data_IF_217215389670
#
_entry.id   IF_217215389670
#
_cell.length_a   1.000
_cell.length_b   1.000
_cell.length_c   1.000
_cell.angle_alpha   90.00
_cell.angle_beta   90.00
_cell.angle_gamma   90.00
#
_symmetry.space_group_name_H-M   'P 1'
#
loop_
_entity.id
_entity.type
_entity.pdbx_description
1 polymer ?
#
# COMPACT_ATOMS: atom_id res chain seq x y z
N UNK A 1 -2.74 19.85 -2.78
CA UNK A 1 -3.21 20.47 -1.46
C UNK A 1 -1.60 21.28 -0.89
N UNK A 2 -2.17 21.86 -0.03
CA UNK A 2 -0.39 22.56 0.62
C UNK A 2 -0.03 21.64 1.86
N UNK A 3 0.88 22.10 2.21
CA UNK A 3 1.37 21.32 3.87
C UNK A 3 0.08 21.86 4.94
N UNK A 4 -0.10 23.30 4.56
CA UNK A 4 -0.79 23.79 5.57
C UNK A 4 -2.00 22.96 5.77
N UNK A 5 -2.42 22.32 4.50
CA UNK A 5 -4.06 21.92 4.74
C UNK A 5 -4.09 20.21 5.28
N UNK A 6 -2.78 19.73 5.74
CA UNK A 6 -2.74 18.42 6.00
C UNK A 6 -3.19 19.12 7.58
N UNK A 7 -2.87 19.94 8.43
CA UNK A 7 -2.93 20.24 9.84
C UNK A 7 -4.33 19.95 10.30
N UNK A 8 -4.82 19.17 11.37
CA UNK A 8 -5.95 18.56 11.43
C UNK A 8 -6.07 17.13 11.35
N UNK A 9 -5.95 17.04 10.07
CA UNK A 9 -6.06 15.68 9.25
C UNK A 9 -5.52 14.21 10.56
N UNK A 10 -6.37 13.36 10.24
CA UNK A 10 -5.80 11.79 10.74
C UNK A 10 -4.53 11.59 9.65
N UNK A 11 -3.65 10.93 10.21
CA UNK A 11 -2.54 10.38 9.26
C UNK A 11 -2.20 8.61 9.87
N UNK A 12 -2.59 7.69 9.17
CA UNK A 12 -1.51 6.43 9.28
C UNK A 12 -0.72 7.05 8.47
N UNK A 13 0.85 6.28 9.71
CA UNK A 13 2.13 6.22 9.17
C UNK A 13 2.63 5.17 9.08
N UNK A 14 3.89 4.96 7.88
CA UNK A 14 4.60 3.57 8.15
C UNK A 14 6.23 3.92 7.97
N UNK A 15 7.09 3.59 8.74
CA UNK A 15 8.30 4.31 8.77
C UNK A 15 9.31 2.77 8.60
N UNK A 16 10.41 2.96 7.21
CA UNK A 16 11.52 1.82 7.45
C UNK A 16 12.33 2.40 7.48
N UNK A 17 13.56 1.92 8.60
CA UNK A 17 14.50 2.41 8.73
C UNK A 17 16.07 2.05 7.88
N UNK A 18 16.69 2.37 7.05
CA UNK A 18 17.42 1.55 6.37
C UNK A 18 18.98 1.82 7.24
N UNK A 19 19.95 0.99 7.32
CA UNK A 19 21.78 1.53 7.44
C UNK A 19 22.02 2.06 6.22
N UNK A 20 23.13 2.38 6.60
CA UNK A 20 23.95 3.04 5.11
C UNK A 20 23.63 1.87 4.33
N UNK A 21 24.36 1.04 4.20
CA UNK A 21 24.30 -0.33 3.83
C UNK A 21 23.06 -0.47 2.86
N UNK A 22 21.82 0.07 2.96
CA UNK A 22 20.51 -0.07 2.64
C UNK A 22 19.90 -1.02 3.47
N UNK A 23 20.23 -1.91 4.58
CA UNK A 23 19.87 -2.74 5.04
C UNK A 23 18.74 -2.45 5.88
N UNK A 24 17.33 -2.87 6.12
CA UNK A 24 16.29 -2.81 7.16
C UNK A 24 16.44 -2.99 8.52
N UNK A 25 16.59 -2.34 9.60
CA UNK A 25 17.12 -2.60 10.73
C UNK A 25 15.80 -2.34 11.99
N UNK A 26 15.07 -1.43 11.31
CA UNK A 26 14.16 -0.96 12.43
C UNK A 26 12.56 -0.85 11.24
N UNK A 27 11.48 -0.94 11.63
CA UNK A 27 10.13 -0.56 11.29
C UNK A 27 9.40 -0.04 12.15
N UNK A 28 8.47 0.92 11.88
CA UNK A 28 7.63 1.53 13.11
C UNK A 28 6.23 1.70 12.08
N UNK A 29 5.27 1.76 13.19
CA UNK A 29 4.25 2.21 12.77
C UNK A 29 2.65 3.03 14.11
N UNK A 30 2.73 3.87 13.07
CA UNK A 30 1.65 4.57 14.34
C UNK A 30 0.40 5.54 13.28
N UNK A 31 -0.63 6.06 14.15
CA UNK A 31 -1.75 6.48 14.04
C UNK A 31 -1.87 7.99 14.78
N UNK A 32 -2.44 8.79 14.12
CA UNK A 32 -2.19 9.90 14.91
C UNK A 32 -2.85 11.55 14.56
N UNK A 33 -2.86 12.27 14.84
CA UNK A 33 -3.05 13.50 13.97
C UNK A 33 -2.32 14.35 13.83
N UNK A 34 -2.06 14.95 12.49
CA UNK A 34 -1.44 16.32 12.07
C UNK A 34 -1.19 17.41 12.68
N UNK A 35 -0.66 17.22 13.88
CA UNK A 35 -0.32 18.71 14.53
C UNK A 35 -0.21 19.90 14.14
N UNK A 36 1.04 20.04 13.23
CA UNK A 36 2.35 21.00 12.52
C UNK A 36 2.71 20.71 11.71
N UNK A 37 3.00 21.47 10.66
CA UNK A 37 4.24 21.58 9.74
C UNK A 37 5.02 22.60 9.46
N UNK A 38 6.09 22.87 9.04
CA UNK A 38 7.06 23.67 8.76
C UNK A 38 7.09 23.72 6.89
N UNK A 39 6.63 23.25 6.59
CA UNK A 39 6.98 22.60 5.07
C UNK A 39 7.94 22.07 4.47
N UNK A 40 9.11 21.44 5.77
CA UNK A 40 9.79 20.10 5.54
C UNK A 40 9.16 19.42 6.11
N UNK A 41 9.40 18.94 7.10
CA UNK A 41 8.57 18.63 8.48
C UNK A 41 7.06 18.88 8.71
N UNK A 42 6.22 17.07 8.96
CA UNK A 42 4.97 17.48 9.40
C UNK A 42 5.38 16.73 11.02
N UNK A 43 4.19 17.11 12.16
CA UNK A 43 4.95 16.24 13.16
C UNK A 43 3.11 16.11 13.43
N UNK A 44 3.06 14.95 13.96
CA UNK A 44 2.02 13.84 13.98
C UNK A 44 2.39 13.45 15.23
N UNK A 45 1.06 13.80 16.20
CA UNK A 45 0.57 13.81 17.75
C UNK A 45 -0.12 12.12 17.69
N UNK A 46 1.02 11.27 17.65
CA UNK A 46 0.22 9.49 17.96
C UNK A 46 -1.14 9.87 19.36
N UNK A 47 -1.86 8.66 18.09
CA UNK A 47 -3.31 8.57 19.14
C UNK A 47 -3.11 7.49 20.32
N UNK A 48 -2.31 7.38 20.58
CA UNK A 48 -1.22 6.49 21.78
C UNK A 48 -0.89 7.11 23.08
N UNK A 49 -0.60 8.16 22.64
CA UNK A 49 -0.64 9.56 23.60
C UNK A 49 0.68 8.95 24.00
N UNK A 50 1.91 8.85 22.82
CA UNK A 50 3.15 9.32 22.73
C UNK A 50 3.80 10.88 22.30
N UNK A 51 5.06 11.17 22.37
CA UNK A 51 5.21 12.30 22.33
C UNK A 51 5.33 12.71 20.79
N UNK A 52 5.26 13.58 20.12
CA UNK A 52 4.98 14.09 18.67
C UNK A 52 6.48 13.59 17.86
N UNK A 53 5.55 12.74 16.83
CA UNK A 53 6.65 12.28 15.99
C UNK A 53 6.84 13.00 14.37
N UNK A 54 7.35 12.74 13.96
CA UNK A 54 8.24 13.48 12.82
C UNK A 54 8.17 12.90 11.41
N UNK A 55 7.38 12.94 10.56
CA UNK A 55 7.77 12.43 8.84
C UNK A 55 8.15 13.93 8.23
N UNK A 56 8.88 13.54 6.88
CA UNK A 56 9.17 14.66 6.07
C UNK A 56 7.97 15.13 5.06
N UNK A 57 7.62 16.08 4.67
CA UNK A 57 7.11 17.00 4.78
C UNK A 57 7.04 16.26 2.96
N UNK A 58 6.32 15.55 1.90
CA UNK A 58 6.40 15.66 0.34
C UNK A 58 4.95 15.31 0.67
N UNK A 59 4.48 16.54 -0.25
CA UNK A 59 2.85 16.77 -0.72
C UNK A 59 2.49 15.16 -1.36
N UNK A 60 3.18 14.61 -2.15
CA UNK A 60 2.92 12.99 -3.36
C UNK A 60 2.99 12.16 -2.09
N UNK A 61 3.97 12.02 -1.01
CA UNK A 61 3.63 10.71 0.08
C UNK A 61 2.36 11.26 0.79
N UNK A 62 1.59 12.14 1.03
CA UNK A 62 -0.02 12.28 1.43
C UNK A 62 -0.57 11.93 1.12
N UNK A 63 -1.58 10.32 0.83
CA UNK A 63 -2.17 10.13 -0.09
C UNK A 63 -3.56 10.33 1.28
N UNK A 64 -4.42 10.10 0.26
CA UNK A 64 -5.99 9.72 1.16
C UNK A 64 -5.97 8.19 1.40
N UNK A 65 -6.30 7.75 2.83
CA UNK A 65 -5.94 6.61 3.20
C UNK A 65 -7.23 5.37 2.30
N UNK A 66 -7.02 4.81 1.77
CA UNK A 66 -8.09 3.57 1.35
C UNK A 66 -9.08 3.22 2.82
N UNK A 67 -10.49 3.63 2.56
CA UNK A 67 -10.96 3.12 3.36
C UNK A 67 -11.22 1.87 3.67
N UNK A 68 -11.27 1.40 5.22
CA UNK A 68 -10.95 -0.30 5.80
C UNK A 68 -10.73 -0.21 7.23
N UNK A 69 -10.02 -1.24 7.57
CA UNK A 69 -9.60 -1.27 9.14
C UNK A 69 -8.45 -1.81 9.09
N UNK A 70 -7.84 -1.42 9.49
CA UNK A 70 -6.14 -1.15 9.30
C UNK A 70 -5.58 -1.85 10.91
N UNK A 71 -4.80 -3.37 10.79
CA UNK A 71 -4.45 -3.46 12.27
C UNK A 71 -3.03 -3.10 11.87
N UNK A 72 -2.41 -2.41 12.53
CA UNK A 72 -1.13 -2.03 13.21
C UNK A 72 0.09 -3.44 13.27
N UNK A 73 0.84 -3.91 12.83
CA UNK A 73 1.39 -5.17 13.60
C UNK A 73 1.98 -5.00 14.78
N UNK A 74 2.91 -3.90 14.76
CA UNK A 74 4.22 -3.73 15.88
C UNK A 74 3.04 -3.42 17.32
N UNK A 75 2.46 -2.57 17.27
CA UNK A 75 1.44 -2.33 18.18
C UNK A 75 -0.30 -3.30 18.53
N UNK A 76 -0.53 -3.71 17.55
CA UNK A 76 -1.85 -4.36 17.53
C UNK A 76 -3.04 -3.41 17.75
N UNK A 77 -3.00 -2.00 17.00
CA UNK A 77 -3.58 -0.93 17.26
C UNK A 77 -4.75 -1.34 16.35
N UNK A 78 -5.81 -0.99 15.97
CA UNK A 78 -6.76 -0.78 15.28
C UNK A 78 -7.55 0.25 15.05
N UNK A 79 -7.33 0.70 13.36
CA UNK A 79 -7.80 2.50 13.27
C UNK A 79 -8.54 1.93 11.39
N UNK A 80 -9.49 2.56 11.88
CA UNK A 80 -10.98 2.42 10.96
C UNK A 80 -10.99 4.25 10.45
N UNK A 81 -11.12 3.91 8.89
CA UNK A 81 -11.02 5.36 7.96
C UNK A 81 -10.06 6.05 8.10
N UNK A 82 -8.58 6.01 8.34
CA UNK A 82 -7.69 7.10 8.64
C UNK A 82 -8.09 7.87 7.20
N UNK A 83 -8.03 9.43 7.09
CA UNK A 83 -8.18 9.98 6.39
C UNK A 83 -6.86 10.30 5.55
N UNK A 84 -5.65 10.34 5.82
CA UNK A 84 -4.75 10.09 5.28
C UNK A 84 -3.40 8.61 5.74
N UNK A 85 -2.76 8.32 4.69
CA UNK A 85 -2.01 7.73 4.47
C UNK A 85 -0.36 8.03 3.73
N UNK A 86 0.51 7.49 5.15
CA UNK A 86 2.00 8.46 4.45
C UNK A 86 3.21 7.05 5.04
N UNK A 87 4.02 6.62 4.05
CA UNK A 87 4.90 6.08 3.99
C UNK A 87 6.21 6.36 3.74
N UNK A 88 7.13 5.84 4.47
CA UNK A 88 8.61 6.15 3.93
C UNK A 88 9.59 5.53 4.35
N UNK A 89 10.40 5.26 3.47
CA UNK A 89 12.02 4.79 3.93
C UNK A 89 12.91 5.76 4.27
N UNK A 90 13.78 5.53 5.41
CA UNK A 90 14.68 6.42 5.91
C UNK A 90 16.05 5.87 6.26
N UNK A 91 16.78 6.37 5.17
CA UNK A 91 18.40 5.96 5.25
C UNK A 91 19.17 6.83 6.48
N UNK A 92 19.28 5.84 7.67
CA UNK A 92 20.40 6.70 8.46
C UNK A 92 21.88 6.74 8.15
N UNK A 93 22.21 8.14 7.78
CA UNK A 93 23.53 8.51 7.80
C UNK A 93 24.12 9.10 8.98
N UNK A 94 25.31 9.06 8.74
CA UNK A 94 26.09 9.85 10.09
C UNK A 94 27.15 10.87 9.16
N UNK A 95 27.35 11.95 9.65
CA UNK A 95 28.25 12.80 8.96
C UNK A 95 29.91 12.76 9.70
N UNK A 96 30.59 13.47 9.14
CA UNK A 96 31.86 13.63 9.75
C UNK A 96 32.09 13.94 11.39
N UNK A 97 31.15 14.60 11.88
CA UNK A 97 30.99 15.08 13.21
C UNK A 97 30.39 13.72 14.03
N UNK A 98 29.71 12.95 13.12
CA UNK A 98 28.87 11.93 14.08
C UNK A 98 27.70 11.78 14.28
N UNK A 99 27.00 13.17 13.83
CA UNK A 99 25.85 13.75 14.04
C UNK A 99 24.88 13.02 13.10
N UNK A 100 23.98 12.32 13.60
CA UNK A 100 22.84 11.63 12.41
C UNK A 100 21.79 12.59 11.64
N UNK A 101 21.93 12.08 10.33
CA UNK A 101 20.87 12.52 9.04
C UNK A 101 20.04 11.33 8.61
N UNK A 102 18.90 11.88 7.98
CA UNK A 102 18.32 11.13 7.39
C UNK A 102 17.97 11.22 5.94
N UNK A 103 18.00 10.11 4.59
CA UNK A 103 17.62 10.40 3.34
C UNK A 103 16.69 9.79 3.32
N UNK A 104 15.48 10.71 3.13
CA UNK A 104 14.01 10.04 3.06
C UNK A 104 13.62 9.97 1.57
N UNK A 105 12.93 8.41 0.88
CA UNK A 105 12.07 8.23 0.00
C UNK A 105 11.11 8.01 0.27
N UNK A 106 9.93 8.21 -0.68
CA UNK A 106 8.43 8.14 -0.19
C UNK A 106 8.59 6.76 -0.76
N UNK A 107 7.71 5.82 0.42
CA UNK A 107 7.37 4.77 0.09
C UNK A 107 5.67 4.55 -0.25
N UNK A 108 5.34 4.44 -1.39
CA UNK A 108 4.16 4.69 -1.77
C UNK A 108 3.10 2.91 -1.44
N UNK A 109 2.87 2.67 -0.16
CA UNK A 109 2.57 1.91 0.32
C UNK A 109 0.83 1.91 0.01
N UNK A 110 0.14 0.96 0.27
CA UNK A 110 0.04 -0.16 -0.37
C UNK A 110 0.34 -0.43 -2.06
N UNK A 111 0.77 0.70 -2.78
CA UNK A 111 0.18 1.01 -4.37
C UNK A 111 0.53 0.63 -5.76
N UNK A 112 2.05 0.66 -4.99
CA UNK A 112 2.87 0.40 -6.27
C UNK A 112 4.49 0.60 -5.37
N UNK A 113 5.35 -0.41 -6.18
CA UNK A 113 6.78 -0.34 -5.65
C UNK A 113 7.36 -0.31 -4.46
N UNK A 114 6.23 -1.06 -3.64
CA UNK A 114 6.21 -1.21 -1.75
C UNK A 114 7.53 -1.32 -1.41
N UNK A 115 8.92 -1.10 -1.63
CA UNK A 115 9.98 -1.84 -0.23
C UNK A 115 9.52 -1.71 0.77
N UNK A 116 7.90 -2.13 1.37
CA UNK A 116 7.14 -1.79 2.11
C UNK A 116 7.55 -3.50 3.43
N UNK A 117 7.61 -2.62 4.70
CA UNK A 117 7.47 -3.77 6.08
C UNK A 117 6.57 -4.71 6.15
N UNK A 118 6.57 -5.89 6.31
CA UNK A 118 5.60 -6.78 6.88
C UNK A 118 4.13 -6.74 6.47
N UNK A 119 3.70 -5.15 7.71
CA UNK A 119 2.97 -4.96 9.04
C UNK A 119 1.75 -4.35 8.81
N UNK A 120 1.37 -4.26 7.61
CA UNK A 120 -0.33 -3.63 7.85
C UNK A 120 -1.48 -4.94 7.36
N UNK A 121 -2.21 -5.37 8.38
CA UNK A 121 -3.01 -6.21 7.91
C UNK A 121 -4.32 -5.31 7.67
N UNK A 122 -4.39 -4.86 6.68
CA UNK A 122 -5.83 -3.96 5.97
C UNK A 122 -6.66 -4.65 5.54
N UNK A 123 -7.78 -4.65 6.51
CA UNK A 123 -9.23 -5.30 6.02
C UNK A 123 -10.24 -3.73 4.98
N UNK A 124 -10.58 -4.13 3.88
CA UNK A 124 -11.03 -2.81 2.78
C UNK A 124 -12.49 -3.28 3.20
N UNK A 125 -12.81 -2.09 3.71
CA UNK A 125 -14.66 -2.04 3.93
C UNK A 125 -15.20 -1.33 2.55
N UNK A 126 -15.60 -2.44 1.74
CA UNK A 126 -16.57 -2.17 0.46
C UNK A 126 -17.42 -1.17 0.37
N UNK A 127 -17.55 -0.46 0.26
CA UNK A 127 -18.62 0.80 0.66
C UNK A 127 -19.67 1.11 -1.17
N UNK A 128 -20.76 1.83 -0.79
CA UNK A 128 -21.48 1.97 -1.92
C UNK A 128 -20.69 3.59 -2.60
N UNK A 129 -20.49 4.36 -1.85
CA UNK A 129 -19.58 5.38 -2.50
C UNK A 129 -18.58 5.29 -3.53
N UNK A 130 -18.08 4.24 -2.81
CA UNK A 130 -16.72 3.98 -3.44
C UNK A 130 -17.13 2.96 -4.85
N UNK A 131 -17.57 2.10 -4.64
CA UNK A 131 -18.31 1.31 -6.00
C UNK A 131 -18.82 3.09 -6.67
N UNK A 132 -19.61 3.50 -6.14
CA UNK A 132 -20.05 4.40 -7.58
C UNK A 132 -18.95 4.89 -8.10
N UNK A 133 -17.75 6.38 -7.21
CA UNK A 133 -16.66 6.33 -8.03
C UNK A 133 -15.67 5.59 -9.01
N UNK A 134 -16.00 4.68 -8.43
CA UNK A 134 -15.13 3.71 -9.61
C UNK A 134 -15.98 3.64 -11.38
N UNK A 135 -17.59 3.90 -10.60
CA UNK A 135 -18.13 3.09 -11.92
C UNK A 135 -18.27 4.35 -12.53
N UNK A 136 -18.21 5.74 -11.88
CA UNK A 136 -17.96 7.22 -12.74
C UNK A 136 -16.69 7.12 -13.49
N UNK A 137 -15.64 6.60 -12.91
CA UNK A 137 -14.45 7.54 -13.32
C UNK A 137 -14.07 6.11 -14.70
N UNK A 138 -14.09 4.65 -14.33
CA UNK A 138 -13.44 3.46 -15.46
C UNK A 138 -14.51 2.97 -15.73
N UNK A 139 -16.01 3.03 -15.08
CA UNK A 139 -16.94 2.19 -15.85
C UNK A 139 -17.69 0.81 -14.81
N UNK A 140 -18.64 0.32 -15.00
CA UNK A 140 -19.03 -0.78 -14.35
C UNK A 140 -17.77 -2.09 -15.01
N UNK A 141 -17.04 -1.94 -15.94
CA UNK A 141 -16.40 -2.80 -16.55
C UNK A 141 -15.46 -3.63 -15.30
N UNK A 142 -15.02 -3.17 -14.82
CA UNK A 142 -14.24 -4.29 -13.83
C UNK A 142 -14.74 -4.51 -12.53
N UNK A 143 -15.33 -3.64 -11.79
CA UNK A 143 -15.93 -4.21 -10.93
C UNK A 143 -17.25 -5.25 -10.56
N UNK A 144 -16.75 -6.88 -10.28
CA UNK A 144 -17.03 -7.72 -10.05
C UNK A 144 -16.63 -8.74 -10.57
N UNK A 145 -15.42 -8.20 -11.28
CA UNK A 145 -15.25 -9.65 -12.60
C UNK A 145 -13.92 -10.27 -11.58
N UNK A 146 -13.75 -11.37 -12.38
CA UNK A 146 -12.97 -12.19 -11.93
C UNK A 146 -11.47 -11.72 -12.85
N UNK A 147 -10.39 -11.67 -12.08
CA UNK A 147 -9.19 -11.17 -11.95
C UNK A 147 -7.86 -12.64 -11.72
N UNK A 148 -7.40 -13.13 -12.89
CA UNK A 148 -6.27 -14.15 -12.61
C UNK A 148 -5.17 -12.99 -12.64
N UNK A 149 -4.56 -13.48 -10.85
CA UNK A 149 -2.97 -12.74 -11.20
C UNK A 149 -2.05 -13.22 -11.16
N UNK A 150 -0.68 -12.65 -11.68
CA UNK A 150 0.70 -13.96 -11.52
C UNK A 150 1.47 -12.63 -10.63
N UNK A 151 1.57 -12.93 -9.79
CA UNK A 151 3.09 -11.92 -9.24
C UNK A 151 4.47 -13.07 -8.52
N UNK A 152 4.92 -12.12 -9.43
CA UNK A 152 6.85 -12.39 -8.87
C UNK A 152 7.24 -11.60 -8.01
N UNK A 153 7.90 -12.09 -6.94
CA UNK A 153 8.54 -11.57 -5.95
C UNK A 153 10.15 -11.69 -6.70
N UNK A 154 10.73 -10.53 -5.92
CA UNK A 154 12.17 -10.67 -6.51
C UNK A 154 12.47 -9.72 -5.14
N UNK A 155 14.23 -9.77 -5.00
CA UNK A 155 15.08 -9.19 -4.15
C UNK A 155 15.33 -7.68 -4.95
N UNK A 156 16.24 -7.09 -3.77
CA UNK A 156 16.16 -5.38 -4.38
C UNK A 156 17.16 -5.68 -5.21
N UNK A 157 18.06 -6.65 -5.52
CA UNK A 157 18.62 -7.34 -6.92
C UNK A 157 18.19 -7.80 -8.45
N UNK A 158 16.81 -8.33 -8.25
CA UNK A 158 16.02 -8.63 -8.91
C UNK A 158 16.01 -10.22 -9.53
N UNK A 159 16.56 -10.61 -7.99
CA UNK A 159 16.67 -12.41 -8.22
C UNK A 159 15.23 -12.73 -7.35
N UNK A 160 14.54 -14.08 -8.40
CA UNK A 160 13.91 -14.39 -7.93
C UNK A 160 13.37 -15.17 -6.21
N UNK A 161 12.55 -14.79 -5.70
CA UNK A 161 12.14 -15.25 -4.34
C UNK A 161 11.18 -15.97 -4.71
N UNK A 162 9.93 -15.96 -4.61
CA UNK A 162 9.13 -16.73 -5.35
C UNK A 162 8.05 -16.25 -6.30
N UNK A 163 6.98 -17.18 -6.40
CA UNK A 163 5.69 -16.83 -7.67
C UNK A 163 4.22 -17.43 -6.97
N UNK A 164 3.54 -16.20 -6.83
CA UNK A 164 2.03 -16.37 -6.56
C UNK A 164 1.10 -16.71 -7.96
N UNK A 165 0.01 -17.12 -7.92
CA UNK A 165 -0.70 -17.31 -8.54
C UNK A 165 -2.31 -16.74 -7.81
N UNK A 166 -2.91 -16.01 -7.81
CA UNK A 166 -4.57 -15.10 -6.98
C UNK A 166 -5.19 -15.56 -8.20
N UNK A 167 -6.78 -16.13 -7.47
CA UNK A 167 -7.71 -15.48 -8.54
C UNK A 167 -8.58 -15.14 -7.40
N UNK A 168 -8.69 -14.16 -8.00
CA UNK A 168 -10.23 -13.00 -6.89
C UNK A 168 -11.50 -12.17 -7.92
N UNK A 169 -11.61 -11.33 -6.70
CA UNK A 169 -12.69 -10.61 -7.75
C UNK A 169 -12.37 -9.11 -7.96
N UNK A 170 -12.11 -8.55 -8.45
CA UNK A 170 -12.27 -6.86 -8.37
C UNK A 170 -13.34 -6.71 -7.75
N UNK A 171 -13.08 -5.48 -6.59
CA UNK A 171 -13.96 -4.43 -6.05
C UNK A 171 -14.26 -3.13 -6.12
N UNK A 172 -12.87 -2.66 -6.44
CA UNK A 172 -12.63 -1.56 -6.67
C UNK A 172 -11.60 -1.16 -7.34
N UNK A 173 -11.65 -0.03 -8.35
CA UNK A 173 -10.89 -0.07 -9.00
C UNK A 173 -10.75 2.22 -8.58
N UNK A 174 -9.51 2.18 -8.18
CA UNK A 174 -9.18 3.69 -7.90
C UNK A 174 -7.99 4.01 -8.52
N UNK A 175 -7.29 5.85 -9.28
CA UNK A 175 -5.69 5.42 -9.18
C UNK A 175 -5.18 6.22 -8.06
N UNK A 176 -5.88 6.62 -7.10
CA UNK A 176 -5.20 7.12 -5.91
C UNK A 176 -5.07 6.19 -4.76
N UNK A 177 -5.96 5.23 -4.86
CA UNK A 177 -6.29 4.37 -3.81
C UNK A 177 -6.18 2.58 -4.04
N UNK A 178 -5.85 2.09 -5.45
CA UNK A 178 -5.29 0.97 -6.21
C UNK A 178 -6.67 0.00 -6.57
N UNK A 179 -5.91 -0.55 -6.91
CA UNK A 179 -6.94 -1.94 -7.44
C UNK A 179 -7.19 -3.04 -6.31
N UNK A 180 -8.23 -3.22 -5.42
CA UNK A 180 -8.19 -3.97 -4.88
C UNK A 180 -9.10 -4.94 -5.50
N UNK A 181 -8.53 -6.06 -5.05
CA UNK A 181 -9.19 -7.40 -5.36
C UNK A 181 -9.22 -8.36 -4.12
N UNK A 182 -10.31 -9.38 -3.78
CA UNK A 182 -11.36 -10.02 -2.66
C UNK A 182 -10.58 -11.53 -3.52
N UNK A 183 -9.69 -11.87 -2.73
CA UNK A 183 -8.96 -13.02 -3.04
C UNK A 183 -9.63 -14.45 -3.05
N UNK A 184 -9.61 -15.54 -3.82
CA UNK A 184 -10.37 -16.74 -3.15
C UNK A 184 -9.44 -17.63 -3.10
N UNK A 185 -9.62 -18.83 -2.19
CA UNK A 185 -10.69 -18.93 -1.52
C UNK A 185 -11.34 -18.20 -0.19
N UNK A 186 -9.64 -17.33 -0.01
CA UNK A 186 -9.86 -17.13 1.56
C UNK A 186 -10.45 -15.53 2.15
N UNK A 187 -10.43 -14.87 1.25
CA UNK A 187 -11.05 -13.66 1.18
C UNK A 187 -10.27 -12.40 1.54
N UNK A 188 -8.47 -13.10 1.69
CA UNK A 188 -8.00 -11.87 1.25
C UNK A 188 -8.03 -10.97 0.30
N UNK A 189 -7.54 -9.82 0.44
CA UNK A 189 -7.63 -8.83 -0.05
C UNK A 189 -6.51 -8.31 -0.49
N UNK A 190 -5.57 -8.27 -1.83
CA UNK A 190 -4.96 -7.55 -2.65
C UNK A 190 -5.03 -5.82 -2.96
N UNK A 191 -3.93 -5.42 -2.86
CA UNK A 191 -3.85 -4.06 -3.14
C UNK A 191 -2.90 -3.95 -4.55
N UNK A 192 -3.46 -3.42 -5.53
CA UNK A 192 -2.83 -3.43 -6.74
C UNK A 192 -2.42 -2.22 -7.21
N UNK A 193 -1.49 -1.79 -8.04
CA UNK A 193 -1.60 -0.85 -8.76
C UNK A 193 -2.77 0.14 -9.50
N UNK A 194 -3.24 1.76 -8.98
CA UNK A 194 -4.42 1.66 -9.34
C UNK A 194 -5.01 2.44 -10.88
N UNK A 195 -3.69 2.48 -11.26
CA UNK A 195 -4.20 2.10 -12.66
C UNK A 195 -4.76 0.85 -13.41
N UNK A 196 -5.63 0.28 -14.00
CA UNK A 196 -6.09 -0.71 -14.46
C UNK A 196 -5.38 -0.89 -15.97
N UNK A 197 -4.54 0.00 -16.47
CA UNK A 197 -3.42 0.16 -17.68
C UNK A 197 -3.57 -1.59 -18.25
N UNK A 198 -2.79 -2.08 -16.77
CA UNK A 198 -1.70 -3.12 -16.97
C UNK A 198 -2.93 -4.07 -16.65
N UNK A 199 -4.11 -4.57 -16.51
CA UNK A 199 -5.31 -5.43 -16.90
C UNK A 199 -5.38 -5.88 -17.97
N UNK A 200 -5.74 -7.18 -18.49
CA UNK A 200 -5.69 -7.47 -19.44
C UNK A 200 -6.73 -8.42 -19.44
N UNK A 201 -7.39 -8.43 -20.44
CA UNK A 201 -8.90 -9.03 -20.99
C UNK A 201 -8.52 -10.50 -20.64
N UNK A 202 -8.48 -11.50 -20.28
CA UNK A 202 -8.75 -12.68 -20.59
C UNK A 202 -9.13 -13.32 -21.27
N UNK A 203 -8.37 -14.40 -22.46
CA UNK A 203 -8.99 -15.65 -23.31
C UNK A 203 -9.71 -16.28 -22.38
N UNK A 204 -10.76 -16.53 -23.31
CA UNK A 204 -11.93 -17.68 -23.35
C UNK A 204 -11.59 -18.91 -22.94
N UNK A 205 -10.59 -19.82 -21.76
CA UNK A 205 -10.28 -20.60 -21.58
C UNK A 205 -10.28 -21.41 -20.29
N UNK A 206 -9.42 -22.61 -20.32
CA UNK A 206 -9.57 -22.76 -18.57
C UNK A 206 -8.02 -22.97 -18.33
N UNK A 207 -7.31 -22.28 -17.02
CA UNK A 207 -6.02 -21.63 -16.58
C UNK A 207 -6.17 -22.65 -15.20
N UNK A 208 -5.35 -23.83 -15.38
CA UNK A 208 -4.62 -24.19 -14.43
C UNK A 208 -3.66 -23.71 -13.71
N UNK A 209 -3.88 -23.30 -12.64
CA UNK A 209 -2.84 -22.42 -11.14
C UNK A 209 -1.79 -23.75 -11.17
N UNK A 210 -0.44 -23.25 -11.03
CA UNK A 210 0.60 -24.42 -11.14
C UNK A 210 1.22 -24.21 -9.50
N UNK A 211 0.63 -23.42 -8.80
CA UNK A 211 0.70 -22.96 -7.55
C UNK A 211 -0.37 -24.51 -6.83
N UNK A 212 -1.45 -24.34 -7.21
CA UNK A 212 -2.33 -25.09 -6.30
C UNK A 212 -3.37 -26.09 -6.94
N UNK A 213 -2.85 -26.44 -8.70
CA UNK A 213 -3.69 -27.34 -8.94
C UNK A 213 -4.97 -26.82 -9.62
N UNK A 214 -5.76 -25.34 -9.26
CA UNK A 214 -7.04 -24.98 -8.95
C UNK A 214 -7.24 -24.26 -10.87
N UNK A 215 -8.09 -25.13 -10.99
CA UNK A 215 -8.93 -24.34 -12.46
C UNK A 215 -9.44 -23.00 -12.35
N UNK A 216 -9.07 -22.26 -13.04
CA UNK A 216 -9.60 -20.93 -13.17
C UNK A 216 -10.38 -20.98 -14.45
N UNK A 217 -11.60 -21.46 -15.00
CA UNK A 217 -12.52 -21.22 -16.52
C UNK A 217 -12.98 -19.61 -16.71
N UNK A 218 -12.47 -19.02 -17.71
CA UNK A 218 -13.15 -17.74 -18.25
C UNK A 218 -12.81 -16.48 -17.49
N UNK A 219 -12.05 -16.52 -16.91
CA UNK A 219 -11.45 -15.38 -15.67
C UNK A 219 -12.08 -13.95 -16.66
N UNK A 220 -12.14 -12.83 -16.16
CA UNK A 220 -12.90 -11.57 -17.12
C UNK A 220 -11.39 -10.81 -17.45
N UNK A 221 -10.67 -10.99 -16.50
CA UNK A 221 -8.73 -10.03 -16.39
C UNK A 221 -7.96 -11.47 -16.27
N UNK A 222 -6.68 -11.13 -16.80
CA UNK A 222 -5.40 -11.90 -16.55
C UNK A 222 -4.46 -10.49 -16.70
N UNK A 223 -3.86 -10.54 -15.57
CA UNK A 223 -2.56 -9.46 -15.22
C UNK A 223 -1.37 -10.21 -14.85
N UNK A 224 0.25 -9.73 -14.88
CA UNK A 224 0.98 -9.92 -14.54
C UNK A 224 1.76 -8.81 -13.60
N UNK A 225 2.34 -9.36 -12.19
CA UNK A 225 2.71 -8.16 -11.42
C UNK A 225 4.29 -8.61 -11.03
N UNK A 226 5.47 -8.04 -10.96
CA UNK A 226 6.75 -8.11 -10.35
C UNK A 226 6.68 -7.00 -9.36
N UNK A 227 6.53 -7.81 -7.63
CA UNK A 227 7.42 -6.87 -6.76
C UNK A 227 8.66 -7.27 -6.42
N UNK A 228 9.38 -6.45 -6.13
CA UNK A 228 10.37 -6.09 -5.57
C UNK A 228 10.62 -5.77 -4.23
N UNK A 229 11.09 -7.23 -3.48
CA UNK A 229 10.88 -6.63 -1.56
C UNK A 229 11.94 -6.06 -1.62
N UNK A 230 12.25 -5.65 -0.52
CA UNK A 230 12.73 -4.49 0.09
C UNK A 230 14.19 -4.55 0.23
#
# INVERSE_FOLDING_TARGET
MRPQDLVGLNVLVGLTYLGAEGRVFRQEQFYGQIEKTDGTTTWVLPSDGGDLRWVPTDMAAFRPAPGGTYRLESTGQVVTDPWLLTSWMLTVLQDEEGETYYEAEPNFAPLTNSRVPREWLLTYRVDEERIRRTIEVFGDQFIGRNLLLGITYVTQSGSLQHQEQVVGTIMVVDFDEGIVVSCDPDGRQLVLPGDPSWLEKAPRAEFRLRSTGLVVTNPDYIAKLTKRGP
#
